data_IF_909435380126
#
_entry.id   IF_909435380126
#
_cell.length_a   1.000
_cell.length_b   1.000
_cell.length_c   1.000
_cell.angle_alpha   90.00
_cell.angle_beta   90.00
_cell.angle_gamma   90.00
#
_symmetry.space_group_name_H-M   'P 1'
#
loop_
_entity.id
_entity.type
_entity.pdbx_description
1 polymer ?
#
# COMPACT_ATOMS: atom_id res chain seq x y z
N UNK A 1 1.04 -18.85 3.37
CA UNK A 1 0.78 -17.18 3.35
C UNK A 1 1.98 -16.20 2.84
N UNK A 2 1.72 -15.23 1.95
CA UNK A 2 1.92 -14.58 0.58
C UNK A 2 3.26 -13.57 1.15
N UNK A 3 3.51 -12.65 -0.26
CA UNK A 3 4.75 -11.74 0.11
C UNK A 3 4.40 -10.53 1.13
N UNK A 4 5.62 -10.22 2.21
CA UNK A 4 5.66 -8.99 2.56
C UNK A 4 6.21 -8.21 2.35
N UNK A 5 6.14 -6.67 2.23
CA UNK A 5 6.86 -6.04 0.84
C UNK A 5 6.83 -4.94 2.05
N UNK A 6 8.11 -4.43 2.50
CA UNK A 6 8.58 -3.59 3.14
C UNK A 6 8.84 -2.29 1.87
N UNK A 7 8.86 -0.86 2.22
CA UNK A 7 9.02 0.37 1.62
C UNK A 7 9.27 1.40 2.43
N UNK A 8 10.02 2.52 1.70
CA UNK A 8 10.39 3.10 2.81
C UNK A 8 9.34 4.04 2.65
N UNK A 9 9.58 5.47 1.56
CA UNK A 9 8.35 6.63 1.00
C UNK A 9 8.02 6.00 -0.52
N UNK A 10 8.33 5.03 -0.94
CA UNK A 10 8.04 4.37 -2.75
C UNK A 10 7.72 5.57 -3.59
N UNK A 11 8.90 6.52 -3.23
CA UNK A 11 9.28 7.47 -4.71
C UNK A 11 9.11 6.88 -5.74
N UNK A 12 9.53 5.80 -6.31
CA UNK A 12 9.84 4.90 -8.09
C UNK A 12 7.86 4.08 -8.13
N UNK A 13 7.35 4.58 -6.97
CA UNK A 13 5.78 4.31 -6.93
C UNK A 13 5.30 2.99 -6.40
N UNK A 14 4.27 2.76 -5.32
CA UNK A 14 4.24 1.49 -4.92
C UNK A 14 3.49 0.50 -5.59
N UNK A 15 2.63 0.62 -6.48
CA UNK A 15 2.32 -0.17 -7.37
C UNK A 15 3.52 -0.46 -8.27
N UNK A 16 4.36 0.05 -8.72
CA UNK A 16 5.70 -0.36 -9.23
C UNK A 16 6.56 -1.14 -8.81
N UNK A 17 7.05 -0.93 -7.00
CA UNK A 17 7.45 -1.73 -6.37
C UNK A 17 6.54 -2.92 -6.14
N UNK A 18 5.63 -2.85 -6.24
CA UNK A 18 4.10 -4.51 -5.74
C UNK A 18 4.63 -5.58 -6.93
N UNK A 19 4.57 -4.53 -7.99
CA UNK A 19 4.21 -5.64 -9.81
C UNK A 19 6.18 -6.38 -9.66
N UNK A 20 7.19 -5.01 -9.55
CA UNK A 20 8.49 -6.09 -9.46
C UNK A 20 8.83 -7.02 -8.49
N UNK A 21 8.37 -6.74 -7.37
CA UNK A 21 7.93 -7.78 -6.03
C UNK A 21 7.64 -9.22 -6.68
N UNK A 22 6.67 -8.83 -7.29
CA UNK A 22 5.94 -10.40 -8.19
C UNK A 22 6.52 -10.65 -9.19
N UNK A 23 7.15 -9.84 -9.86
CA UNK A 23 8.28 -10.42 -10.88
C UNK A 23 9.54 -11.51 -10.58
N UNK A 24 9.95 -10.65 -9.67
CA UNK A 24 10.67 -12.10 -8.33
C UNK A 24 10.41 -12.99 -8.12
N UNK A 25 9.09 -13.36 -7.49
CA UNK A 25 8.47 -14.42 -6.90
C UNK A 25 6.78 -13.90 -6.96
N UNK A 26 6.25 -15.08 -7.86
CA UNK A 26 4.91 -15.29 -8.21
C UNK A 26 3.68 -15.48 -6.94
N UNK A 27 4.45 -15.74 -5.49
CA UNK A 27 3.69 -15.45 -4.90
C UNK A 27 2.55 -14.47 -4.49
N UNK A 28 1.43 -14.78 -3.61
CA UNK A 28 0.42 -13.38 -3.32
C UNK A 28 0.78 -12.76 -2.81
N UNK A 29 0.26 -11.26 -2.45
CA UNK A 29 0.96 -9.86 -1.89
C UNK A 29 -0.13 -10.64 -0.22
N UNK A 30 0.40 -10.79 0.58
CA UNK A 30 0.24 -11.03 1.66
C UNK A 30 -0.18 -9.44 2.50
N UNK A 31 1.32 -8.61 2.81
CA UNK A 31 0.94 -7.34 3.22
C UNK A 31 2.25 -6.50 2.85
N UNK A 32 1.78 -4.96 2.51
CA UNK A 32 2.59 -3.75 2.16
C UNK A 32 2.63 -2.74 3.30
N UNK A 33 4.25 -2.35 3.96
CA UNK A 33 4.24 -1.83 4.55
C UNK A 33 4.87 -1.06 4.67
N UNK A 34 4.80 0.45 5.46
CA UNK A 34 5.28 1.41 4.78
C UNK A 34 5.03 3.17 4.56
N UNK A 35 5.92 3.80 3.39
CA UNK A 35 5.56 4.91 3.32
C UNK A 35 5.33 5.02 1.44
N UNK A 36 3.24 5.06 1.56
CA UNK A 36 3.34 4.67 -0.14
C UNK A 36 3.89 6.85 -1.09
N UNK A 37 4.05 7.51 -0.22
CA UNK A 37 3.74 8.83 -0.60
C UNK A 37 3.23 9.83 -1.64
N UNK A 38 1.79 9.37 -0.93
CA UNK A 38 0.26 9.69 -1.46
C UNK A 38 0.22 10.36 -0.85
N UNK A 39 0.89 11.84 -0.04
CA UNK A 39 -0.11 12.95 1.09
C UNK A 39 -0.36 13.76 0.30
N UNK A 40 0.65 14.34 -0.83
CA UNK A 40 -0.09 15.64 -1.52
C UNK A 40 -0.32 14.92 -2.99
N UNK A 41 -0.79 13.26 -3.31
CA UNK A 41 -1.20 13.16 -4.87
C UNK A 41 -2.56 13.74 -5.38
N UNK A 42 -3.04 14.13 -6.22
CA UNK A 42 -3.84 14.13 -7.06
C UNK A 42 -5.36 13.18 -6.89
N UNK A 43 -6.17 13.54 -6.56
CA UNK A 43 -7.21 12.74 -6.64
C UNK A 43 -7.00 11.33 -7.66
N UNK A 44 -7.10 12.09 -9.07
CA UNK A 44 -6.83 10.94 -9.79
C UNK A 44 -5.46 9.94 -9.84
N UNK A 45 -4.80 10.65 -9.39
CA UNK A 45 -3.67 9.66 -9.22
C UNK A 45 -3.90 8.92 -7.72
N UNK A 46 -4.05 9.15 -6.55
CA UNK A 46 -5.02 8.21 -5.53
C UNK A 46 -5.37 7.37 -5.95
N UNK A 47 -6.95 7.60 -7.10
CA UNK A 47 -7.79 6.72 -7.51
C UNK A 47 -7.30 5.43 -8.71
N UNK A 48 -6.34 6.16 -9.51
CA UNK A 48 -5.79 5.10 -9.73
C UNK A 48 -4.58 4.06 -9.24
N UNK A 49 -4.18 4.48 -8.24
CA UNK A 49 -3.07 3.56 -7.46
C UNK A 49 -4.12 2.65 -6.16
N UNK A 50 -5.49 3.53 -6.14
CA UNK A 50 -6.24 1.94 -5.62
C UNK A 50 -7.00 0.92 -6.10
N UNK A 51 -7.18 1.61 -7.61
CA UNK A 51 -7.45 0.43 -8.47
C UNK A 51 -6.63 -0.65 -8.73
N UNK A 52 -5.53 -0.35 -8.71
CA UNK A 52 -4.16 -0.60 -8.50
C UNK A 52 -4.04 -1.61 -7.67
N UNK A 53 -4.14 -1.54 -6.42
CA UNK A 53 -4.13 -2.01 -5.58
C UNK A 53 -5.07 -2.83 -4.99
N UNK A 54 -6.08 -2.56 -5.50
CA UNK A 54 -7.41 -4.02 -5.47
C UNK A 54 -6.94 -4.94 -6.74
N UNK A 55 -6.53 -4.79 -7.54
CA UNK A 55 -5.96 -5.74 -8.49
C UNK A 55 -4.87 -7.10 -7.75
N UNK A 56 -3.73 -5.91 -6.95
CA UNK A 56 -2.89 -7.04 -6.23
C UNK A 56 -3.33 -7.61 -4.90
N UNK A 57 -5.03 -7.42 -4.67
CA UNK A 57 -5.29 -8.01 -3.27
C UNK A 57 -4.92 -8.71 -2.07
N UNK A 58 -3.74 -7.34 -1.50
CA UNK A 58 -2.96 -7.46 -0.44
C UNK A 58 -4.26 -7.66 0.92
N UNK A 59 -3.97 -8.72 1.65
CA UNK A 59 -4.88 -9.13 3.07
C UNK A 59 -4.41 -8.13 3.93
N UNK A 60 -3.21 -7.58 4.05
CA UNK A 60 -2.80 -6.32 4.79
C UNK A 60 -2.36 -5.34 4.44
N UNK A 61 -2.90 -3.87 4.62
CA UNK A 61 -2.09 -2.52 4.08
C UNK A 61 -1.62 -2.07 5.61
N UNK A 62 -0.34 -1.59 5.71
CA UNK A 62 0.09 -0.70 6.68
C UNK A 62 0.87 0.54 6.52
N UNK A 63 0.09 1.99 6.07
CA UNK A 63 -0.01 3.03 5.39
C UNK A 63 0.71 3.56 6.17
N UNK A 64 1.75 3.93 6.51
CA UNK A 64 2.42 5.41 7.20
C UNK A 64 3.01 6.12 6.53
N UNK A 65 3.95 6.88 7.63
CA UNK A 65 4.70 8.09 6.98
C UNK A 65 4.33 8.91 5.90
N UNK A 66 4.88 9.01 4.97
CA UNK A 66 4.24 10.11 3.93
C UNK A 66 3.09 9.65 2.76
N UNK A 67 2.70 8.24 3.23
CA UNK A 67 1.11 7.86 2.45
C UNK A 67 0.03 9.32 3.08
N UNK A 68 -0.18 9.51 3.87
CA UNK A 68 -1.01 10.95 4.29
C UNK A 68 -2.67 10.18 4.45
N UNK A 69 -3.69 11.25 5.02
CA UNK A 69 -4.62 10.90 5.56
C UNK A 69 -6.05 10.46 4.51
N UNK A 70 -5.72 11.06 3.25
CA UNK A 70 -6.52 11.40 2.06
C UNK A 70 -6.37 9.49 1.99
N UNK A 71 -5.58 9.16 1.46
CA UNK A 71 -5.59 7.84 0.81
C UNK A 71 -5.35 6.49 2.02
N UNK A 72 -5.33 6.76 3.52
CA UNK A 72 -5.65 5.60 4.31
C UNK A 72 -7.12 5.68 4.60
N UNK A 73 -7.81 6.62 4.25
CA UNK A 73 -9.59 7.18 4.46
C UNK A 73 -9.54 5.99 2.94
N UNK A 74 -8.89 6.73 2.23
CA UNK A 74 -9.61 6.06 1.23
C UNK A 74 -9.50 4.46 0.63
N UNK A 75 -8.59 3.82 1.37
CA UNK A 75 -8.12 2.61 1.94
C UNK A 75 -9.40 2.49 3.00
N UNK A 76 -9.33 2.33 3.71
CA UNK A 76 -11.04 2.17 4.82
C UNK A 76 -11.81 2.09 3.81
N UNK A 77 -12.27 3.24 3.22
CA UNK A 77 -13.52 3.05 2.16
C UNK A 77 -13.66 2.10 1.17
N UNK A 78 -12.91 2.08 0.74
CA UNK A 78 -12.73 1.19 -0.54
C UNK A 78 -12.34 -0.61 -0.32
N UNK A 79 -11.31 -1.04 0.67
CA UNK A 79 -11.12 -2.16 1.31
C UNK A 79 -11.42 -2.24 2.54
N UNK A 80 -12.50 -1.90 2.93
CA UNK A 80 -12.60 -1.96 4.60
C UNK A 80 -12.07 -3.33 5.32
N UNK A 81 -11.44 -2.63 6.25
CA UNK A 81 -10.93 -3.61 7.30
C UNK A 81 -9.64 -4.34 7.36
N UNK A 82 -8.82 -4.13 5.36
CA UNK A 82 -7.93 -4.27 5.34
C UNK A 82 -6.40 -3.29 5.98
N UNK A 83 -7.08 -2.71 6.63
CA UNK A 83 -5.50 -1.31 6.71
C UNK A 83 -5.14 -1.93 8.19
N UNK A 84 -4.03 -2.05 8.66
CA UNK A 84 -3.45 -2.24 9.72
C UNK A 84 -2.73 -0.53 10.95
N UNK A 85 -2.87 -0.61 11.50
CA UNK A 85 -2.46 0.81 11.97
C UNK A 85 -0.89 0.39 11.85
N UNK A 86 -0.12 1.50 11.88
CA UNK A 86 1.69 1.74 12.38
C UNK A 86 1.81 3.07 12.30
N UNK A 87 2.81 2.70 13.31
CA UNK A 87 3.01 3.85 14.48
C UNK A 87 4.38 3.65 15.18
N UNK A 88 5.03 4.34 15.85
CA UNK A 88 6.47 4.47 16.67
C UNK A 88 5.49 3.28 17.84
N UNK A 89 6.12 1.64 17.41
CA UNK A 89 5.64 0.88 18.88
C UNK A 89 4.80 -0.09 18.25
N UNK A 90 4.37 -0.23 16.99
CA UNK A 90 3.74 -1.53 16.50
C UNK A 90 4.08 -2.56 16.64
N UNK A 91 3.70 -3.75 17.26
CA UNK A 91 4.62 -4.97 17.43
C UNK A 91 3.85 -6.37 16.67
#
# INVERSE_FOLDING_TARGET
KGLVIFTGCSHAGLINIAKHAKSLDDSPIYAIIGGYHLADASNEKMRRTMDDLKQLEPSILMPGHCTGWRFKLLIEHEMPGQMAPIFGGTK
#
